data_IF_660987913531
#
_entry.id   IF_660987913531
#
_cell.length_a   1.000
_cell.length_b   1.000
_cell.length_c   1.000
_cell.angle_alpha   90.00
_cell.angle_beta   90.00
_cell.angle_gamma   90.00
#
_symmetry.space_group_name_H-M   'P 1'
#
loop_
_entity.id
_entity.type
_entity.pdbx_description
1 polymer ?
#
# COMPACT_ATOMS: atom_id res chain seq x y z
N UNK A 1 58.41 14.34 37.12
CA UNK A 1 58.30 14.48 35.92
C UNK A 1 56.62 14.17 35.79
N UNK A 2 55.70 15.13 35.47
CA UNK A 2 54.44 14.64 35.94
C UNK A 2 53.79 14.48 33.78
N UNK A 3 53.04 13.44 33.96
CA UNK A 3 51.60 13.45 32.58
C UNK A 3 50.66 12.81 32.89
N UNK A 4 49.47 12.93 33.59
CA UNK A 4 48.40 13.70 33.25
C UNK A 4 47.72 12.89 31.92
N UNK A 5 46.77 12.18 32.01
CA UNK A 5 45.68 11.81 32.58
C UNK A 5 45.26 12.23 31.17
N UNK A 6 44.22 11.19 30.58
CA UNK A 6 43.36 11.43 29.38
C UNK A 6 42.25 9.98 29.16
N UNK A 7 41.48 10.74 30.49
CA UNK A 7 39.80 9.77 30.22
C UNK A 7 39.55 9.71 28.94
N UNK A 8 39.24 8.64 28.02
CA UNK A 8 38.16 8.76 26.49
C UNK A 8 37.06 8.43 27.22
N UNK A 9 36.13 9.86 27.47
CA UNK A 9 34.74 9.91 27.48
C UNK A 9 34.04 9.31 26.41
N UNK A 10 33.86 8.52 25.84
CA UNK A 10 33.47 8.14 25.06
C UNK A 10 32.31 7.02 25.41
N UNK A 11 30.86 7.08 25.82
CA UNK A 11 29.74 6.75 25.68
C UNK A 11 29.55 6.08 24.81
N UNK A 12 29.52 4.37 25.04
CA UNK A 12 29.07 3.60 23.76
C UNK A 12 27.48 3.48 23.77
N UNK A 13 27.29 4.29 23.30
CA UNK A 13 25.48 4.32 22.55
C UNK A 13 25.48 2.91 21.52
N UNK A 14 25.41 1.58 22.01
CA UNK A 14 25.12 0.47 21.16
C UNK A 14 23.83 0.08 21.02
N UNK A 15 22.83 1.35 21.93
CA UNK A 15 21.77 0.63 21.63
C UNK A 15 20.74 1.48 21.16
N UNK A 16 21.04 1.11 19.70
CA UNK A 16 19.91 1.73 18.87
C UNK A 16 19.98 0.51 17.39
N UNK A 17 19.88 -0.59 17.20
CA UNK A 17 18.75 -0.96 16.21
C UNK A 17 18.08 -2.05 16.04
N UNK A 18 17.11 -1.87 16.45
CA UNK A 18 15.71 -3.00 16.18
C UNK A 18 15.23 -2.41 15.56
N UNK A 19 15.40 -1.75 14.10
CA UNK A 19 15.09 -1.28 12.96
C UNK A 19 14.90 -3.19 12.27
N UNK A 20 14.18 -2.91 12.20
CA UNK A 20 14.18 -4.52 11.31
C UNK A 20 14.33 -4.31 9.54
N UNK A 21 15.34 -5.04 9.51
CA UNK A 21 15.75 -5.49 8.69
C UNK A 21 15.15 -4.55 7.38
N UNK A 22 15.59 -3.62 6.51
CA UNK A 22 14.36 -3.58 5.38
C UNK A 22 14.70 -3.64 3.68
N UNK A 23 15.35 -4.96 4.29
CA UNK A 23 15.61 -6.17 2.92
C UNK A 23 14.58 -6.76 3.29
N UNK A 24 13.68 -7.74 4.45
CA UNK A 24 13.02 -8.31 4.81
C UNK A 24 11.46 -8.72 3.92
N UNK A 25 11.60 -7.20 3.06
CA UNK A 25 9.86 -7.47 1.99
C UNK A 25 10.02 -7.21 1.14
N UNK A 26 9.68 -8.09 0.36
CA UNK A 26 9.77 -7.74 -1.32
C UNK A 26 9.01 -6.59 -1.91
N UNK A 27 10.14 -5.72 -2.31
CA UNK A 27 9.24 -4.53 -3.25
C UNK A 27 8.63 -4.74 -4.51
N UNK A 28 7.87 -3.97 -4.89
CA UNK A 28 6.83 -4.12 -5.73
C UNK A 28 8.12 -4.51 -7.26
N UNK A 29 7.27 -5.52 -7.87
CA UNK A 29 7.76 -6.10 -9.24
C UNK A 29 7.94 -5.36 -10.36
N UNK A 30 9.38 -5.14 -10.90
CA UNK A 30 9.95 -4.17 -12.40
C UNK A 30 10.44 -5.04 -13.10
N UNK A 31 9.50 -4.82 -14.48
CA UNK A 31 10.52 -5.29 -15.75
C UNK A 31 12.13 -4.56 -16.16
N UNK A 32 12.22 -5.36 -17.05
CA UNK A 32 13.41 -4.64 -17.90
C UNK A 32 13.88 -3.14 -17.84
N UNK A 33 12.39 -2.31 -18.38
CA UNK A 33 12.43 -1.12 -18.61
C UNK A 33 11.94 -0.34 -17.41
N UNK A 34 12.14 -0.91 -15.94
CA UNK A 34 11.45 -0.24 -15.26
C UNK A 34 10.45 0.33 -15.09
N UNK A 35 9.40 -0.59 -15.90
CA UNK A 35 7.97 -0.61 -15.57
C UNK A 35 7.57 -1.37 -14.15
N UNK A 36 6.50 -0.98 -13.47
CA UNK A 36 5.78 -1.28 -12.42
C UNK A 36 4.94 -2.80 -13.14
N UNK A 37 5.35 -4.10 -12.69
CA UNK A 37 4.46 -5.37 -13.13
C UNK A 37 3.50 -5.87 -12.23
N UNK A 38 2.45 -5.53 -12.13
CA UNK A 38 0.90 -5.80 -11.04
C UNK A 38 1.16 -7.26 -11.20
N UNK A 39 1.25 -8.43 -12.19
CA UNK A 39 1.14 -9.65 -12.15
C UNK A 39 2.03 -10.27 -11.34
N UNK A 40 3.18 -9.72 -10.89
CA UNK A 40 4.19 -9.76 -9.85
C UNK A 40 4.03 -8.89 -8.91
N UNK A 41 3.59 -8.05 -8.61
CA UNK A 41 3.68 -6.90 -7.66
C UNK A 41 2.36 -7.31 -6.65
N UNK A 42 2.60 -7.25 -5.43
CA UNK A 42 1.59 -7.19 -4.31
C UNK A 42 0.62 -8.50 -3.76
N UNK A 43 1.96 -9.39 -4.32
CA UNK A 43 1.62 -11.02 -4.06
C UNK A 43 1.76 -11.67 -2.85
N UNK A 44 1.97 -11.00 -1.87
CA UNK A 44 2.73 -11.19 -0.59
C UNK A 44 2.05 -10.83 0.24
N UNK A 45 1.57 -11.16 1.85
CA UNK A 45 1.26 -10.43 2.42
C UNK A 45 1.80 -11.25 3.46
N UNK A 46 2.68 -10.10 4.42
CA UNK A 46 4.01 -10.01 5.26
C UNK A 46 2.66 -10.27 7.09
N UNK A 47 3.76 -11.02 7.34
CA UNK A 47 2.91 -11.33 8.79
C UNK A 47 2.63 -9.61 9.62
N UNK A 48 3.25 -9.24 9.25
CA UNK A 48 3.09 -7.29 10.17
C UNK A 48 3.03 -6.61 8.94
N UNK A 49 2.47 -6.74 7.95
CA UNK A 49 1.76 -5.75 6.93
C UNK A 49 1.40 -4.72 7.20
N UNK A 50 0.04 -5.02 8.41
CA UNK A 50 -0.39 -4.14 9.29
C UNK A 50 0.19 -2.83 10.53
N UNK A 51 1.23 -3.49 10.76
CA UNK A 51 2.34 -2.55 11.64
C UNK A 51 2.19 -1.70 11.75
N UNK A 52 2.77 -0.59 12.36
CA UNK A 52 2.82 0.75 12.71
C UNK A 52 2.19 1.66 11.58
N UNK A 53 0.90 1.53 10.94
CA UNK A 53 0.07 2.29 10.20
C UNK A 53 -0.48 3.43 11.11
N UNK A 54 -1.34 2.73 12.61
CA UNK A 54 -1.82 3.75 13.29
C UNK A 54 -0.98 4.54 13.98
N UNK A 55 -1.69 5.99 13.53
CA UNK A 55 -1.10 7.42 13.92
C UNK A 55 -0.43 7.95 12.88
N UNK A 56 -0.67 7.09 11.27
CA UNK A 56 0.14 8.08 10.46
C UNK A 56 -1.47 8.77 9.77
N UNK A 57 -1.03 9.62 8.76
CA UNK A 57 -2.21 10.16 8.18
C UNK A 57 -2.39 9.52 6.48
N UNK A 58 -3.31 9.62 6.45
CA UNK A 58 -3.84 9.00 4.90
C UNK A 58 -4.12 10.58 4.01
N UNK A 59 -2.20 9.96 3.20
CA UNK A 59 -2.21 11.43 2.51
C UNK A 59 -3.00 11.44 0.85
N UNK A 60 -3.28 10.42 0.23
CA UNK A 60 -4.39 10.04 -0.93
C UNK A 60 -4.72 8.40 -0.65
N UNK A 61 -5.90 8.13 -1.40
CA UNK A 61 -6.19 7.04 -2.11
C UNK A 61 -6.09 6.85 -3.24
N UNK A 62 -5.42 5.51 -4.18
CA UNK A 62 -5.31 5.06 -5.48
C UNK A 62 -5.64 4.24 -5.92
N UNK A 63 -6.53 4.13 -6.89
CA UNK A 63 -6.61 3.02 -7.87
C UNK A 63 -6.49 3.06 -9.19
N UNK A 64 -6.25 1.77 -10.07
CA UNK A 64 -5.82 1.95 -11.99
C UNK A 64 -7.00 2.06 -12.15
N UNK A 65 -6.52 3.37 -13.41
CA UNK A 65 -7.23 3.66 -14.42
C UNK A 65 -7.41 3.32 -15.65
N UNK A 66 -7.86 2.42 -16.52
CA UNK A 66 -7.83 2.20 -17.86
C UNK A 66 -8.37 3.32 -18.50
N UNK A 67 -7.13 4.23 -19.40
CA UNK A 67 -7.54 4.70 -20.21
C UNK A 67 -8.46 5.10 -21.31
N UNK A 68 -8.30 3.66 -21.98
CA UNK A 68 -8.87 3.94 -23.59
C UNK A 68 -10.57 3.29 -23.13
N UNK A 69 -10.59 2.06 -22.07
CA UNK A 69 -11.88 2.12 -22.29
C UNK A 69 -12.55 3.33 -20.65
N UNK A 70 -12.15 4.13 -20.75
CA UNK A 70 -12.79 4.56 -19.27
C UNK A 70 -13.40 4.16 -18.52
N UNK A 71 -12.09 3.18 -17.92
CA UNK A 71 -13.20 2.30 -16.67
C UNK A 71 -11.12 2.39 -15.15
N UNK A 72 -12.37 1.95 -14.11
CA UNK A 72 -11.33 1.87 -13.30
C UNK A 72 -11.14 0.08 -13.48
N UNK A 73 -9.48 -0.32 -13.77
CA UNK A 73 -9.44 -1.30 -14.13
C UNK A 73 -9.28 -2.77 -13.13
N UNK A 74 -10.24 -3.89 -13.49
CA UNK A 74 -10.55 -4.52 -12.71
C UNK A 74 -9.54 -5.51 -11.91
N UNK A 75 -9.35 -6.22 -10.84
CA UNK A 75 -9.21 -7.04 -10.26
C UNK A 75 -7.52 -6.55 -9.79
N UNK A 76 -7.43 -5.28 -9.83
CA UNK A 76 -6.03 -4.17 -9.22
C UNK A 76 -6.04 -3.60 -8.29
N UNK A 77 -5.12 -3.59 -7.34
CA UNK A 77 -4.54 -3.27 -6.39
C UNK A 77 -5.50 -1.62 -6.00
N UNK A 78 -5.85 -1.66 -5.28
CA UNK A 78 -6.37 -0.44 -4.32
C UNK A 78 -5.09 0.23 -3.42
N UNK A 79 -3.98 0.99 -3.64
CA UNK A 79 -3.56 1.89 -2.91
C UNK A 79 -3.99 2.77 -1.78
N UNK A 80 -3.73 2.65 -0.81
CA UNK A 80 -3.70 3.63 0.54
C UNK A 80 -2.64 4.27 0.90
N UNK A 81 -2.57 5.95 0.28
CA UNK A 81 -1.10 6.64 0.52
C UNK A 81 -1.12 6.60 1.93
N UNK A 82 -0.51 6.31 3.00
CA UNK A 82 -0.43 6.77 4.28
C UNK A 82 1.28 7.91 3.87
N UNK A 83 1.46 8.74 4.54
CA UNK A 83 2.63 9.63 5.25
C UNK A 83 3.54 8.92 4.70
N UNK A 84 4.44 7.98 5.30
CA UNK A 84 5.32 7.17 6.02
C UNK A 84 5.17 6.01 4.64
N UNK A 85 4.48 5.35 4.36
CA UNK A 85 3.95 4.26 3.75
C UNK A 85 2.68 4.53 2.66
N UNK A 86 3.14 3.38 1.50
CA UNK A 86 1.59 2.62 1.01
C UNK A 86 1.33 1.41 1.56
N UNK A 87 0.03 1.26 1.35
CA UNK A 87 -0.76 0.31 2.01
C UNK A 87 -1.57 -0.50 0.43
N UNK A 88 -0.84 -1.58 0.24
CA UNK A 88 -1.66 -2.04 -1.63
C UNK A 88 -2.98 -2.86 -1.15
N UNK A 89 -4.01 -2.88 -1.47
CA UNK A 89 -4.62 -4.20 -1.06
C UNK A 89 -5.15 -4.72 -2.81
N UNK A 90 -5.25 -6.00 -2.59
CA UNK A 90 -5.37 -6.83 -3.77
C UNK A 90 -5.94 -7.59 -3.50
N UNK A 91 -7.13 -8.30 -4.51
CA UNK A 91 -8.04 -9.31 -4.44
C UNK A 91 -7.04 -10.38 -5.10
N UNK A 92 -7.89 -12.04 -4.26
CA UNK A 92 -7.18 -13.03 -5.21
C UNK A 92 -8.51 -13.97 -5.59
N UNK A 93 -7.96 -14.75 -6.78
CA UNK A 93 -9.19 -15.41 -7.61
C UNK A 93 -10.14 -16.16 -6.43
N UNK A 94 -10.03 -16.74 -5.19
CA UNK A 94 -10.93 -17.22 -3.81
C UNK A 94 -11.16 -16.27 -3.22
N UNK A 95 -11.08 -14.53 -3.43
CA UNK A 95 -12.18 -13.92 -3.03
C UNK A 95 -11.02 -13.58 -1.43
N UNK A 96 -9.80 -13.77 -1.36
CA UNK A 96 -9.39 -13.23 -0.01
C UNK A 96 -8.55 -11.62 -0.19
N UNK A 97 -8.27 -11.04 0.39
CA UNK A 97 -7.55 -10.04 -0.08
C UNK A 97 -6.14 -10.43 0.24
N UNK A 98 -4.89 -9.88 -0.01
CA UNK A 98 -3.49 -10.07 0.01
C UNK A 98 -3.08 -8.17 0.02
N UNK A 99 -2.26 -8.29 1.60
CA UNK A 99 -1.96 -6.52 1.50
C UNK A 99 -0.34 -6.32 1.12
N UNK A 100 -0.04 -5.49 0.93
CA UNK A 100 1.16 -5.22 0.37
C UNK A 100 1.67 -3.79 1.46
N UNK A 101 2.83 -3.59 1.92
CA UNK A 101 3.11 -2.33 2.77
C UNK A 101 5.06 -2.26 2.19
N UNK A 102 4.40 -1.02 1.72
CA UNK A 102 6.12 0.00 0.96
C UNK A 102 5.95 1.34 0.40
N UNK A 103 6.88 1.47 -0.49
CA UNK A 103 6.35 2.73 -1.07
C UNK A 103 6.48 2.20 -2.59
N UNK A 104 5.56 2.64 -3.63
CA UNK A 104 4.85 2.74 -4.95
C UNK A 104 5.19 4.15 -5.36
N UNK A 105 6.02 4.01 -6.57
CA UNK A 105 6.78 5.00 -7.30
C UNK A 105 5.68 5.07 -8.65
N UNK A 106 4.01 6.10 -8.08
CA UNK A 106 3.35 6.13 -8.63
C UNK A 106 3.27 7.11 -10.36
N UNK A 107 4.12 7.10 -10.42
CA UNK A 107 4.81 8.06 -11.21
C UNK A 107 5.33 6.75 -12.46
N UNK A 108 5.24 6.09 -12.71
CA UNK A 108 5.91 4.85 -13.57
C UNK A 108 4.83 4.31 -14.63
N UNK A 109 5.19 3.83 -15.37
CA UNK A 109 4.30 3.14 -16.39
C UNK A 109 4.15 1.81 -15.44
N UNK A 110 2.83 1.38 -15.39
CA UNK A 110 2.33 0.10 -15.45
C UNK A 110 2.00 -0.65 -16.05
N UNK A 111 2.69 -2.38 -16.21
CA UNK A 111 2.45 -2.85 -17.03
C UNK A 111 1.39 -4.24 -16.64
N UNK A 112 0.98 -4.42 -17.18
CA UNK A 112 0.14 -5.98 -16.28
C UNK A 112 0.82 -7.34 -16.71
N UNK A 113 1.66 -6.92 -17.09
CA UNK A 113 2.64 -8.70 -17.18
C UNK A 113 4.42 -8.29 -17.38
N UNK A 114 4.59 -9.06 -17.26
CA UNK A 114 6.78 -8.48 -17.45
C UNK A 114 6.60 -8.52 -19.07
N UNK A 115 7.66 -7.56 -19.16
CA UNK A 115 7.87 -7.45 -20.72
C UNK A 115 8.83 -7.75 -21.31
N UNK A 116 8.70 -9.40 -21.16
CA UNK A 116 10.08 -10.02 -21.85
C UNK A 116 10.23 -11.05 -23.11
N UNK A 117 8.85 -10.59 -23.70
CA UNK A 117 8.28 -11.39 -25.05
C UNK A 117 6.88 -10.35 -25.77
N UNK A 118 7.62 -10.70 -27.34
CA UNK A 118 6.62 -9.91 -28.25
C UNK A 118 5.27 -9.58 -27.40
N UNK A 119 4.38 -10.81 -27.33
CA UNK A 119 3.40 -10.95 -27.10
C UNK A 119 2.84 -10.47 -25.61
N UNK A 120 3.86 -10.30 -24.64
CA UNK A 120 3.50 -9.37 -23.47
C UNK A 120 3.82 -7.73 -23.94
N UNK A 121 4.74 -7.91 -24.50
CA UNK A 121 4.67 -6.35 -25.08
C UNK A 121 3.78 -6.08 -25.56
N UNK A 122 2.91 -6.71 -26.57
CA UNK A 122 1.64 -6.22 -27.60
C UNK A 122 0.54 -6.24 -26.72
N UNK A 123 0.48 -7.24 -24.97
CA UNK A 123 -0.73 -6.91 -24.62
C UNK A 123 -0.71 -5.80 -23.40
N UNK A 124 0.81 -5.78 -22.90
CA UNK A 124 0.82 -4.42 -22.09
C UNK A 124 0.13 -2.81 -23.10
N UNK A 125 1.05 -3.08 -24.00
CA UNK A 125 0.49 -1.63 -25.46
C UNK A 125 -0.63 -1.57 -25.61
N UNK A 126 -1.84 -2.61 -25.13
CA UNK A 126 -3.12 -2.59 -25.72
C UNK A 126 -3.71 -1.69 -24.22
N UNK A 127 -2.74 -1.59 -22.92
CA UNK A 127 -3.45 -1.11 -22.12
C UNK A 127 -2.92 0.15 -21.95
N UNK A 128 -3.67 0.97 -21.37
CA UNK A 128 -3.07 2.57 -20.43
C UNK A 128 -3.32 2.28 -19.30
N UNK A 129 -2.92 1.58 -18.25
CA UNK A 129 -2.57 2.02 -16.47
C UNK A 129 -2.40 3.63 -16.33
N UNK A 130 -2.74 3.97 -15.68
CA UNK A 130 -2.98 5.24 -14.55
C UNK A 130 -3.24 5.24 -13.25
N UNK A 131 -2.19 5.18 -11.97
CA UNK A 131 -3.05 5.65 -11.17
C UNK A 131 -3.88 7.01 -11.05
N UNK A 132 -5.24 6.85 -10.10
CA UNK A 132 -5.98 7.90 -10.05
C UNK A 132 -6.79 7.84 -9.11
N UNK A 133 -6.54 8.98 -8.38
CA UNK A 133 -7.58 9.41 -7.52
C UNK A 133 -8.36 8.95 -6.89
N UNK A 134 -9.07 7.84 -6.12
CA UNK A 134 -10.39 7.68 -5.72
C UNK A 134 -11.22 9.26 -4.61
N UNK A 135 -11.78 10.03 -5.19
CA UNK A 135 -12.27 10.76 -5.06
C UNK A 135 -13.27 10.88 -3.94
N UNK A 136 -14.16 10.09 -4.54
CA UNK A 136 -15.17 9.02 -3.09
C UNK A 136 -14.60 9.21 -2.05
N UNK A 137 -13.49 8.94 -1.63
CA UNK A 137 -12.96 9.17 -0.34
C UNK A 137 -11.76 10.56 -0.03
N UNK A 138 -12.07 11.39 -0.63
CA UNK A 138 -11.66 13.05 -0.78
C UNK A 138 -11.92 13.64 1.10
N UNK A 139 -13.31 13.18 1.40
CA UNK A 139 -13.03 13.66 3.06
C UNK A 139 -12.00 13.06 4.59
N UNK A 140 -11.76 11.78 3.69
CA UNK A 140 -11.02 10.79 4.43
C UNK A 140 -9.37 11.10 4.30
N UNK A 141 -8.97 12.23 3.50
CA UNK A 141 -7.57 12.50 2.90
C UNK A 141 -7.31 13.93 4.20
N UNK A 142 -6.09 13.37 5.19
CA UNK A 142 -5.74 14.05 5.81
C UNK A 142 -6.00 13.82 7.52
N UNK A 143 -6.79 12.81 7.57
CA UNK A 143 -7.32 12.25 8.63
C UNK A 143 -5.89 11.01 8.93
N UNK A 144 -5.88 11.44 10.45
CA UNK A 144 -5.00 9.94 11.09
C UNK A 144 -5.36 8.87 11.11
N UNK A 145 -5.20 7.70 11.12
CA UNK A 145 -5.37 6.30 11.28
C UNK A 145 -5.38 6.10 12.96
N UNK A 146 -6.62 5.56 13.32
CA UNK A 146 -6.64 5.18 14.32
C UNK A 146 -6.63 3.75 14.58
N UNK A 147 -7.48 3.39 13.83
CA UNK A 147 -6.71 1.39 13.70
C UNK A 147 -7.20 0.67 12.29
N UNK A 148 -6.52 -0.04 11.95
CA UNK A 148 -6.01 -0.86 10.74
C UNK A 148 -6.35 -2.25 10.99
N UNK A 149 -7.21 -2.85 10.16
CA UNK A 149 -7.37 -4.59 10.62
C UNK A 149 -7.99 -5.40 9.08
N UNK A 150 -7.59 -6.54 9.44
CA UNK A 150 -7.94 -7.55 7.87
C UNK A 150 -8.72 -8.37 9.00
N UNK A 151 -10.50 -8.57 8.03
CA UNK A 151 -11.15 -9.31 9.08
C UNK A 151 -11.48 -10.58 7.66
N UNK A 152 -11.34 -11.83 8.47
CA UNK A 152 -11.42 -13.08 7.98
C UNK A 152 -10.78 -12.90 6.18
N UNK A 153 -9.78 -12.65 6.42
CA UNK A 153 -8.69 -12.31 5.06
C UNK A 153 -9.63 -12.10 3.72
N UNK A 154 -10.94 -11.40 4.26
CA UNK A 154 -11.95 -10.88 3.21
C UNK A 154 -12.00 -9.59 3.26
N UNK A 155 -11.81 -8.54 3.88
CA UNK A 155 -12.36 -6.78 4.76
C UNK A 155 -11.37 -6.48 5.25
N UNK A 156 -10.69 -5.52 4.96
CA UNK A 156 -9.75 -3.94 5.20
C UNK A 156 -10.70 -3.39 5.75
N UNK A 157 -10.67 -3.39 7.28
CA UNK A 157 -11.45 -1.79 7.75
C UNK A 157 -10.05 -0.87 8.22
N UNK A 158 -10.18 0.52 8.18
CA UNK A 158 -9.61 1.54 8.10
C UNK A 158 -10.18 2.47 9.33
N UNK A 159 -9.91 2.75 10.49
CA UNK A 159 -10.48 3.68 10.95
C UNK A 159 -9.67 4.82 11.27
N UNK A 160 -9.79 5.98 10.68
CA UNK A 160 -9.61 7.18 10.81
C UNK A 160 -10.09 7.59 11.51
N UNK A 161 -9.81 9.65 12.08
CA UNK A 161 -10.65 10.21 13.23
C UNK A 161 -11.96 10.05 12.81
N UNK A 162 -12.35 10.50 11.96
CA UNK A 162 -13.69 11.04 11.37
C UNK A 162 -14.38 9.78 10.45
N UNK A 163 -13.58 9.11 9.93
CA UNK A 163 -14.44 8.01 8.44
C UNK A 163 -13.71 6.95 8.58
N UNK A 164 -14.21 5.83 8.39
CA UNK A 164 -14.24 4.54 7.91
C UNK A 164 -14.31 4.12 6.61
N UNK A 165 -13.14 3.40 6.51
CA UNK A 165 -12.69 3.37 4.85
C UNK A 165 -12.94 1.73 5.22
N UNK A 166 -14.05 1.02 4.17
CA UNK A 166 -14.17 -0.26 3.74
C UNK A 166 -13.75 -1.24 2.90
N UNK A 167 -13.26 -1.80 2.83
CA UNK A 167 -12.54 -2.18 1.56
C UNK A 167 -12.52 -3.93 1.58
N UNK A 168 -13.49 -4.33 0.33
CA UNK A 168 -13.85 -5.53 0.07
C UNK A 168 -13.66 -6.51 -0.79
N UNK A 169 -12.92 -7.55 -0.50
CA UNK A 169 -12.22 -8.87 -1.96
C UNK A 169 -13.69 -8.61 -2.27
N UNK A 170 -13.67 -8.56 -4.16
CA UNK A 170 -14.84 -8.61 -4.80
C UNK A 170 -13.93 -9.23 -5.77
N UNK A 171 -13.84 -10.66 -6.47
CA UNK A 171 -13.26 -11.01 -7.47
C UNK A 171 -14.15 -10.66 -9.24
N UNK A 172 -13.64 -10.24 -9.98
CA UNK A 172 -14.16 -9.99 -11.13
C UNK A 172 -14.95 -8.61 -11.13
N UNK A 173 -14.69 -7.98 -10.06
CA UNK A 173 -15.16 -6.00 -10.22
C UNK A 173 -14.38 -5.33 -10.32
N UNK A 174 -14.67 -4.41 -10.95
CA UNK A 174 -14.00 -2.51 -10.79
C UNK A 174 -14.09 -2.81 -9.56
N UNK A 175 -12.57 -1.23 -9.10
CA UNK A 175 -11.96 -2.01 -8.09
C UNK A 175 -12.76 -2.00 -6.67
N UNK A 176 -11.69 -2.91 -5.87
CA UNK A 176 -12.54 -3.14 -4.72
C UNK A 176 -13.47 -2.50 -4.15
N UNK A 177 -14.46 -3.20 -3.73
CA UNK A 177 -15.90 -2.18 -2.86
C UNK A 177 -15.23 -1.80 -2.13
N UNK A 178 -15.36 0.06 -1.72
CA UNK A 178 -15.03 0.69 -1.28
C UNK A 178 -16.01 1.61 -0.76
N UNK A 179 -16.34 1.50 0.34
CA UNK A 179 -16.64 2.74 1.21
C UNK A 179 -16.61 3.63 2.18
N UNK A 180 -17.05 4.51 2.21
CA UNK A 180 -16.58 5.67 3.48
C UNK A 180 -18.34 5.84 4.56
N UNK A 181 -17.78 5.53 5.89
CA UNK A 181 -18.95 5.40 6.77
C UNK A 181 -18.23 6.46 7.66
N UNK A 182 -18.96 7.40 8.48
CA UNK A 182 -18.94 7.94 9.83
C UNK A 182 -18.27 6.54 10.79
N UNK A 183 -17.39 7.08 11.61
CA UNK A 183 -16.37 6.44 12.68
C UNK A 183 -17.73 6.32 13.41
N UNK A 184 -18.22 5.23 14.18
CA UNK A 184 -19.03 4.95 15.03
C UNK A 184 -18.53 5.67 16.51
N UNK A 185 -19.29 6.45 16.61
CA UNK A 185 -19.25 7.49 18.15
C UNK A 185 -18.71 6.29 19.32
N UNK A 186 -18.09 6.32 19.97
CA UNK A 186 -17.41 5.92 21.01
C UNK A 186 -18.10 6.61 21.95
N UNK A 187 -19.69 6.13 22.43
CA UNK A 187 -20.53 6.72 23.23
C UNK A 187 -19.83 6.50 24.44
N UNK A 188 -18.96 7.39 24.81
CA UNK A 188 -18.44 7.73 26.43
C UNK A 188 -19.65 7.17 27.70
N UNK A 189 -19.87 5.92 27.74
CA UNK A 189 -20.23 5.41 29.21
C UNK A 189 -19.65 5.82 30.29
#
# INVERSE_FOLDING_TARGET
>A
MAENGMHSLYGSTNDSSSVPDASSHPGPAFDAKGCLVLADSFKVSPADVLANIETLHLADVLALWECHEGNWARDSPLLLRFEECDLAASTEPDGRLILWKGAVDTSLKVNAVASSSPEAEEQNDRLCLAWMTVSTLSEAIGQEASSIRLERNARLIVDLEETRILIEARWGSAPLSLESQPTPSSSKR
#
